data_IF_874964478836
#
_entry.id   IF_874964478836
#
_cell.length_a   1.000
_cell.length_b   1.000
_cell.length_c   1.000
_cell.angle_alpha   90.00
_cell.angle_beta   90.00
_cell.angle_gamma   90.00
#
_symmetry.space_group_name_H-M   'P 1'
#
loop_
_entity.id
_entity.type
_entity.pdbx_description
1 polymer ?
#
# COMPACT_ATOMS: atom_id res chain seq x y z
N UNK A 1 7.75 3.51 -9.62
CA UNK A 1 6.65 3.47 -10.58
C UNK A 1 6.27 5.19 -10.69
N UNK A 2 5.51 5.23 -11.82
CA UNK A 2 4.95 6.67 -12.62
C UNK A 2 3.44 6.59 -12.93
N UNK A 3 3.00 7.48 -13.06
CA UNK A 3 1.57 7.09 -13.71
C UNK A 3 1.52 7.03 -14.90
N UNK A 4 1.90 7.75 -15.83
CA UNK A 4 2.35 7.05 -17.41
C UNK A 4 2.74 5.39 -17.58
N UNK A 5 3.29 5.20 -16.45
CA UNK A 5 3.71 3.69 -16.98
C UNK A 5 2.52 2.97 -16.39
N UNK A 6 1.76 3.34 -15.33
CA UNK A 6 0.18 2.46 -14.95
C UNK A 6 -0.47 2.86 -16.11
N UNK A 7 -0.90 3.55 -16.91
CA UNK A 7 -1.48 4.16 -18.18
C UNK A 7 -1.39 3.11 -19.18
N UNK A 8 0.47 3.04 -19.63
CA UNK A 8 0.81 2.01 -20.14
C UNK A 8 0.14 0.70 -20.22
N UNK A 9 0.06 0.17 -18.87
CA UNK A 9 -0.05 -0.96 -18.45
C UNK A 9 -2.01 -1.24 -18.55
N UNK A 10 -2.50 0.14 -18.65
CA UNK A 10 -3.69 -0.06 -18.52
C UNK A 10 -4.22 -0.46 -20.34
N UNK A 11 -4.01 -0.51 -21.34
CA UNK A 11 -3.69 -0.72 -22.66
C UNK A 11 -4.07 -2.06 -22.72
N UNK A 12 -3.23 -3.17 -21.83
CA UNK A 12 -3.11 -4.82 -22.31
C UNK A 12 -4.53 -5.03 -20.97
N UNK A 13 -5.74 -4.17 -21.24
CA UNK A 13 -7.09 -4.30 -20.59
C UNK A 13 -7.87 -5.54 -22.13
N UNK A 14 -9.03 -6.15 -21.66
CA UNK A 14 -9.72 -6.69 -20.57
C UNK A 14 -8.39 -7.53 -19.82
N UNK A 15 -8.37 -7.22 -18.39
CA UNK A 15 -7.88 -8.09 -17.53
C UNK A 15 -8.90 -9.41 -16.84
N UNK A 16 -8.39 -10.43 -16.72
CA UNK A 16 -9.08 -11.51 -16.28
C UNK A 16 -8.53 -13.05 -16.21
N UNK A 17 -8.61 -14.03 -15.99
CA UNK A 17 -8.53 -15.25 -15.64
C UNK A 17 -7.17 -15.67 -16.72
N UNK A 18 -7.37 -15.35 -17.77
CA UNK A 18 -6.03 -15.93 -18.65
C UNK A 18 -5.33 -14.76 -18.94
N UNK A 19 -5.55 -13.49 -18.19
CA UNK A 19 -4.56 -12.02 -18.36
C UNK A 19 -4.77 -11.23 -16.97
N UNK A 20 -4.58 -11.78 -16.01
CA UNK A 20 -4.20 -11.27 -14.71
C UNK A 20 -3.51 -9.59 -15.28
N UNK A 21 -3.90 -8.80 -13.99
CA UNK A 21 -3.54 -7.66 -13.79
C UNK A 21 -1.96 -8.01 -13.57
N UNK A 22 -0.72 -7.01 -13.65
CA UNK A 22 0.66 -6.64 -13.57
C UNK A 22 0.80 -6.47 -12.04
N UNK A 23 1.59 -7.16 -11.98
CA UNK A 23 1.61 -7.09 -9.90
C UNK A 23 3.41 -6.58 -9.84
N UNK A 24 3.89 -6.00 -8.90
CA UNK A 24 4.99 -5.44 -8.69
C UNK A 24 5.29 -5.63 -7.65
N UNK A 25 6.53 -5.80 -7.32
CA UNK A 25 7.35 -5.90 -5.84
C UNK A 25 8.53 -4.37 -5.43
N UNK A 26 8.28 -4.61 -4.13
CA UNK A 26 8.72 -3.40 -3.69
C UNK A 26 9.65 -3.67 -2.17
N UNK A 27 10.56 -3.29 -1.83
CA UNK A 27 11.40 -3.76 -0.46
C UNK A 27 11.52 -2.50 0.13
N UNK A 28 11.68 -2.93 1.50
CA UNK A 28 12.10 -1.84 2.67
C UNK A 28 11.72 -0.16 2.44
N UNK A 29 10.10 -0.41 2.00
CA UNK A 29 9.49 1.02 2.32
C UNK A 29 9.05 1.57 3.70
N UNK A 30 9.27 2.12 4.33
CA UNK A 30 9.28 2.71 5.50
C UNK A 30 7.95 3.49 5.80
N UNK A 31 6.97 3.11 6.95
CA UNK A 31 5.78 2.68 6.92
C UNK A 31 5.87 3.90 7.72
N UNK A 32 5.32 5.12 7.30
CA UNK A 32 5.46 6.94 7.78
C UNK A 32 4.19 6.91 8.70
N UNK A 33 2.62 6.06 8.19
CA UNK A 33 1.13 6.34 8.53
C UNK A 33 0.76 5.11 8.41
N UNK A 34 -0.03 4.83 9.13
CA UNK A 34 -1.35 3.92 9.15
C UNK A 34 -2.58 4.11 9.85
N UNK A 35 -3.76 3.78 8.70
CA UNK A 35 -5.24 4.08 9.42
C UNK A 35 -5.97 3.50 8.26
N UNK A 36 -7.00 3.30 9.60
CA UNK A 36 -8.39 2.44 8.63
C UNK A 36 -9.32 3.32 8.26
N UNK A 37 -9.81 2.69 7.57
CA UNK A 37 -10.99 3.58 6.26
C UNK A 37 -12.02 2.42 5.68
N UNK A 38 -13.56 3.46 5.47
CA UNK A 38 -13.95 2.68 4.32
C UNK A 38 -15.18 2.64 5.62
N UNK A 39 -16.57 2.61 4.97
CA UNK A 39 -17.74 2.51 5.78
C UNK A 39 -18.06 1.54 6.84
N UNK A 40 -17.28 0.36 6.79
CA UNK A 40 -17.12 -0.92 7.26
C UNK A 40 -15.81 -1.22 8.10
N UNK A 41 -14.85 0.07 8.25
CA UNK A 41 -13.89 0.02 8.72
C UNK A 41 -12.78 -1.26 8.35
N UNK A 42 -12.62 -1.63 6.94
CA UNK A 42 -12.06 -3.05 6.34
C UNK A 42 -11.07 -2.80 5.27
N UNK A 43 -10.46 -1.48 5.90
CA UNK A 43 -9.19 -1.10 4.53
C UNK A 43 -8.62 -0.38 5.11
N UNK A 44 -7.03 -0.84 5.25
CA UNK A 44 -5.62 -0.45 5.79
C UNK A 44 -5.48 0.48 4.82
N UNK A 45 -5.48 1.95 4.96
CA UNK A 45 -4.33 2.88 4.58
C UNK A 45 -3.27 2.76 5.24
N UNK A 46 -2.16 3.12 3.73
CA UNK A 46 -0.86 3.81 4.28
C UNK A 46 -0.43 4.66 3.80
N UNK A 47 0.68 5.36 4.22
CA UNK A 47 1.71 6.22 3.70
C UNK A 47 2.81 5.35 4.04
N UNK A 48 3.43 5.34 2.65
CA UNK A 48 4.49 4.61 2.42
C UNK A 48 5.89 5.53 1.90
N UNK A 49 7.02 5.23 1.97
CA UNK A 49 8.70 5.92 1.88
C UNK A 49 9.11 5.29 0.97
N UNK A 50 9.23 5.48 -0.46
CA UNK A 50 10.37 4.04 -0.88
C UNK A 50 11.89 4.82 -0.55
N UNK A 51 12.79 3.85 -1.01
CA UNK A 51 14.43 4.33 -1.02
C UNK A 51 14.89 5.89 -1.65
N UNK A 52 14.11 6.20 -2.20
CA UNK A 52 13.99 7.33 -3.21
C UNK A 52 13.37 9.03 -2.04
N UNK A 53 12.90 8.40 -1.02
CA UNK A 53 11.86 9.61 0.09
C UNK A 53 10.58 9.65 -1.06
N UNK A 54 10.32 8.88 -2.21
CA UNK A 54 9.12 9.47 -2.59
C UNK A 54 7.71 8.87 -1.81
N UNK A 55 7.09 9.75 -1.16
CA UNK A 55 5.74 9.56 -0.55
C UNK A 55 4.77 8.21 -1.46
N UNK A 56 4.28 7.30 -1.56
CA UNK A 56 3.56 6.44 -2.04
C UNK A 56 2.06 5.98 -1.32
N UNK A 57 0.97 6.21 -1.58
CA UNK A 57 -0.03 5.70 -0.94
C UNK A 57 -0.48 4.46 -1.36
N UNK A 58 -0.84 3.44 -0.62
CA UNK A 58 -1.21 2.14 -0.24
C UNK A 58 -2.40 1.71 0.48
N UNK A 59 -3.02 0.75 0.13
CA UNK A 59 -4.54 0.06 0.23
C UNK A 59 -4.18 -1.52 0.30
N UNK A 60 -4.59 -1.90 1.74
CA UNK A 60 -4.84 -3.10 1.83
C UNK A 60 -6.14 -3.93 2.38
N UNK A 61 -7.20 -4.81 1.52
CA UNK A 61 -8.23 -4.94 1.37
C UNK A 61 -8.36 -6.77 2.32
N UNK A 62 -7.27 -7.15 2.74
CA UNK A 62 -7.05 -8.64 3.42
C UNK A 62 -7.30 -8.36 5.11
N UNK A 63 -6.68 -9.48 5.69
CA UNK A 63 -7.13 -9.24 7.09
C UNK A 63 -6.57 -8.30 7.90
N UNK A 64 -6.75 -7.25 8.48
CA UNK A 64 -6.18 -6.13 9.01
C UNK A 64 -5.34 -6.55 10.60
N UNK A 65 -6.46 -7.44 10.81
CA UNK A 65 -5.75 -7.90 11.93
C UNK A 65 -4.54 -8.86 11.98
N UNK A 66 -4.29 -9.80 10.73
CA UNK A 66 -3.47 -10.57 10.67
C UNK A 66 -1.98 -9.53 10.37
N UNK A 67 -2.37 -8.41 9.49
CA UNK A 67 -1.06 -7.59 9.08
C UNK A 67 -1.09 -6.70 10.37
N UNK A 68 -1.97 -6.14 11.48
CA UNK A 68 -1.50 -5.69 12.64
C UNK A 68 -0.72 -6.46 13.41
N UNK A 69 -1.11 -8.15 13.49
CA UNK A 69 -0.46 -8.83 14.35
C UNK A 69 0.87 -9.18 13.88
N UNK A 70 0.92 -9.40 12.60
CA UNK A 70 2.62 -9.33 11.82
C UNK A 70 3.66 -8.32 12.58
N UNK A 71 3.55 -7.21 12.19
CA UNK A 71 3.61 -5.79 12.37
C UNK A 71 4.35 -5.87 14.15
N UNK A 72 3.63 -5.86 14.77
CA UNK A 72 3.24 -6.29 16.24
C UNK A 72 4.61 -7.02 16.65
N UNK A 73 4.64 -8.41 16.39
CA UNK A 73 5.60 -9.25 16.41
C UNK A 73 6.93 -9.14 15.72
N UNK A 74 6.96 -8.22 14.56
CA UNK A 74 8.21 -7.92 14.29
C UNK A 74 8.97 -6.67 14.48
N UNK A 75 8.25 -5.19 15.49
CA UNK A 75 8.40 -4.02 15.81
C UNK A 75 8.13 -3.55 17.00
N UNK A 76 7.22 -4.74 17.77
CA UNK A 76 6.64 -4.51 19.12
C UNK A 76 5.22 -3.22 18.44
N UNK A 77 4.28 -3.50 19.79
CA UNK A 77 3.33 -2.66 19.87
C UNK A 77 3.52 -1.08 19.82
N UNK A 78 4.47 -0.81 20.20
CA UNK A 78 4.94 0.53 20.38
C UNK A 78 4.88 1.28 19.03
N UNK A 79 5.63 0.41 18.06
CA UNK A 79 6.23 1.39 16.68
C UNK A 79 4.64 1.19 15.78
N UNK A 80 4.31 0.26 16.35
CA UNK A 80 2.52 -0.19 14.88
C UNK A 80 1.99 1.53 15.98
N UNK A 81 1.78 1.60 17.12
CA UNK A 81 1.02 2.73 17.58
C UNK A 81 1.46 4.03 17.21
N UNK A 82 2.65 4.01 17.21
CA UNK A 82 3.10 5.13 16.83
C UNK A 82 2.88 5.65 15.17
N UNK A 83 3.00 4.50 14.21
CA UNK A 83 2.35 4.47 12.58
C UNK A 83 0.85 4.76 12.49
N UNK A 84 0.43 4.33 13.59
CA UNK A 84 -1.41 4.55 13.66
C UNK A 84 -1.61 5.99 13.51
N UNK A 85 -0.64 6.51 14.41
CA UNK A 85 -0.68 8.37 15.14
C UNK A 85 0.18 8.91 14.35
N UNK A 86 0.85 8.50 13.14
CA UNK A 86 1.43 9.36 12.29
C UNK A 86 2.86 9.55 12.90
N UNK A 87 3.24 9.50 13.95
CA UNK A 87 4.64 9.54 14.44
C UNK A 87 5.76 8.96 13.81
N UNK A 88 7.00 9.27 14.19
CA UNK A 88 8.21 8.61 13.86
C UNK A 88 8.10 7.42 14.02
N UNK A 89 8.33 6.05 13.97
CA UNK A 89 9.18 5.22 13.67
C UNK A 89 9.93 4.30 12.72
N UNK A 90 10.21 2.99 13.45
CA UNK A 90 11.25 2.33 12.21
C UNK A 90 10.96 1.41 11.70
N UNK A 91 9.30 1.12 11.40
CA UNK A 91 8.92 0.38 10.41
C UNK A 91 8.88 0.32 9.28
N UNK A 92 9.26 -0.79 8.38
CA UNK A 92 9.76 -0.71 7.31
C UNK A 92 8.79 -2.11 6.72
N UNK A 93 8.14 -2.15 5.37
CA UNK A 93 7.46 -3.39 4.78
C UNK A 93 7.84 -3.70 3.21
N UNK A 94 7.73 -4.66 2.69
CA UNK A 94 7.66 -5.13 1.67
C UNK A 94 6.59 -6.23 1.29
N UNK A 95 6.10 -5.56 -0.40
CA UNK A 95 4.97 -5.32 -0.58
C UNK A 95 4.96 -6.17 -2.09
N UNK A 96 3.97 -6.88 -2.29
CA UNK A 96 3.56 -7.61 -3.65
C UNK A 96 1.92 -6.60 -3.78
N UNK A 97 2.38 -5.92 -5.12
CA UNK A 97 1.22 -4.87 -4.96
C UNK A 97 0.59 -4.32 -6.71
N UNK A 98 -0.62 -4.58 -6.58
CA UNK A 98 -0.99 -3.81 -8.47
C UNK A 98 -0.88 -2.80 -8.08
N UNK A 99 -0.61 -2.05 -9.40
CA UNK A 99 -0.91 -0.21 -9.05
C UNK A 99 -2.43 0.22 -9.62
N UNK A 100 -2.95 1.28 -9.05
CA UNK A 100 -4.04 1.80 -10.01
C UNK A 100 -3.79 3.58 -9.63
N UNK A 101 -4.77 4.08 -10.88
CA UNK A 101 -4.66 5.45 -10.97
C UNK A 101 -6.50 5.60 -10.11
N UNK A 102 -5.57 6.52 -9.14
CA UNK A 102 -7.70 7.26 -8.31
C UNK A 102 -7.56 8.74 -8.85
N UNK A 103 -8.88 8.53 -9.57
CA UNK A 103 -8.99 10.23 -10.11
C UNK A 103 -10.06 10.49 -8.94
N UNK A 104 -9.55 11.45 -7.83
CA UNK A 104 -10.72 12.31 -7.47
C UNK A 104 -10.58 13.87 -7.93
N UNK A 105 -11.87 14.67 -8.04
CA UNK A 105 -11.85 15.64 -8.18
C UNK A 105 -10.83 16.48 -9.16
N UNK A 106 -10.72 15.67 -10.39
CA UNK A 106 -9.60 16.62 -11.41
C UNK A 106 -7.70 16.06 -10.99
N UNK A 107 -7.70 15.27 -9.86
CA UNK A 107 -6.91 14.89 -9.26
C UNK A 107 -6.27 13.35 -9.26
N UNK A 108 -5.43 12.95 -10.14
CA UNK A 108 -4.95 12.08 -10.40
C UNK A 108 -3.88 11.49 -9.06
N UNK A 109 -3.94 10.39 -8.49
CA UNK A 109 -2.92 9.93 -7.41
C UNK A 109 -3.02 8.26 -7.58
N UNK A 110 -1.55 8.05 -7.59
CA UNK A 110 -1.33 6.75 -7.79
C UNK A 110 -1.64 5.59 -6.35
N UNK A 111 -1.93 5.14 -6.40
CA UNK A 111 -2.12 4.43 -5.45
C UNK A 111 -2.27 2.78 -5.38
N UNK A 112 -1.16 2.22 -4.70
CA UNK A 112 -0.95 0.65 -4.39
C UNK A 112 -1.71 -0.25 -3.94
N UNK A 113 -2.10 -0.88 -4.46
CA UNK A 113 -3.36 -2.60 -3.71
C UNK A 113 -2.08 -3.29 -3.34
N UNK A 114 -1.96 -3.67 -2.36
CA UNK A 114 -1.47 -4.35 -1.38
C UNK A 114 -1.99 -6.25 -1.77
N UNK A 115 -1.48 -6.68 -2.10
CA UNK A 115 -1.52 -8.50 -2.51
C UNK A 115 -0.93 -9.16 -1.69
N UNK A 116 0.49 -8.79 -1.17
CA UNK A 116 0.97 -10.02 -0.44
C UNK A 116 2.25 -8.41 0.38
N UNK A 117 2.67 -9.40 1.37
CA UNK A 117 3.40 -8.70 2.09
C UNK A 117 4.29 -9.09 3.01
N UNK A 118 5.38 -8.90 3.40
CA UNK A 118 6.28 -9.28 4.35
C UNK A 118 7.57 -8.18 5.06
#
# INVERSE_FOLDING_TARGET
>A
MTNALVEEFSILAPFGKDNPKPVFADRNLKISRMWVIGKNQNVLRMTLVSEQGRPLSAIYFGDIEAMRTYLVEQYGTQEVEKAFHGRENNMQISIVYSPKINTYKDSETLQFEIQYYR
#
